data_IF_254965130282
#
_entry.id   IF_254965130282
#
_cell.length_a   1.000
_cell.length_b   1.000
_cell.length_c   1.000
_cell.angle_alpha   90.00
_cell.angle_beta   90.00
_cell.angle_gamma   90.00
#
_symmetry.space_group_name_H-M   'P 1'
#
loop_
_entity.id
_entity.type
_entity.pdbx_description
1 polymer ?
#
# COMPACT_ATOMS: atom_id res chain seq x y z
N UNK A 1 5.28 -9.09 -5.16
CA UNK A 1 5.47 -8.41 -6.26
C UNK A 1 6.15 -6.90 -5.55
N UNK A 2 7.24 -6.45 -6.40
CA UNK A 2 7.46 -4.98 -6.40
C UNK A 2 7.29 -4.40 -7.82
N UNK A 3 7.21 -3.15 -7.13
CA UNK A 3 6.74 -1.97 -8.53
C UNK A 3 7.80 -0.76 -7.87
N UNK A 4 8.63 -0.29 -9.17
CA UNK A 4 9.56 0.70 -8.53
C UNK A 4 8.96 2.02 -9.20
N UNK A 5 9.34 3.34 -9.14
CA UNK A 5 9.38 4.20 -9.92
C UNK A 5 10.76 5.06 -10.34
N UNK A 6 11.39 5.50 -11.09
CA UNK A 6 12.54 5.82 -11.39
C UNK A 6 12.15 7.01 -12.21
N UNK A 7 13.64 7.67 -11.88
CA UNK A 7 13.94 9.03 -12.28
C UNK A 7 15.10 8.90 -12.81
N UNK A 8 15.42 8.85 -13.67
CA UNK A 8 16.38 8.95 -14.55
C UNK A 8 16.93 7.46 -14.00
N UNK A 9 18.20 7.28 -13.04
CA UNK A 9 18.78 5.91 -12.37
C UNK A 9 18.26 6.03 -11.16
N UNK A 10 17.67 7.19 -10.58
CA UNK A 10 17.44 6.98 -9.05
C UNK A 10 16.01 6.31 -8.85
N UNK A 11 15.70 5.41 -7.85
CA UNK A 11 14.60 5.46 -7.53
C UNK A 11 13.93 6.20 -6.73
N UNK A 12 12.70 7.09 -6.63
CA UNK A 12 12.47 7.93 -5.76
C UNK A 12 10.79 6.99 -5.38
N UNK A 13 10.73 5.85 -5.78
CA UNK A 13 9.25 5.36 -4.64
C UNK A 13 8.94 4.21 -5.22
N UNK A 14 8.27 3.17 -4.24
CA UNK A 14 8.35 1.67 -4.56
C UNK A 14 6.94 1.36 -3.73
N UNK A 15 6.55 0.32 -4.57
CA UNK A 15 5.54 -0.51 -3.72
C UNK A 15 5.69 -1.95 -3.94
N UNK A 16 5.28 -2.51 -2.74
CA UNK A 16 5.32 -3.92 -2.55
C UNK A 16 4.41 -4.78 -1.85
N UNK A 17 3.82 -6.12 -1.96
CA UNK A 17 3.26 -6.63 -0.97
C UNK A 17 3.73 -8.30 -0.69
N UNK A 18 3.40 -8.17 0.40
CA UNK A 18 3.64 -9.36 0.25
C UNK A 18 2.70 -10.38 1.24
N UNK A 19 2.60 -11.75 1.40
CA UNK A 19 1.73 -12.57 2.04
C UNK A 19 1.33 -12.00 3.27
N UNK A 20 0.08 -11.94 3.44
CA UNK A 20 -0.19 -11.57 5.12
C UNK A 20 -1.62 -12.56 5.22
N UNK A 21 -1.49 -13.18 6.78
CA UNK A 21 -2.63 -13.76 6.85
C UNK A 21 -3.41 -13.13 8.25
N UNK A 22 -4.34 -12.76 8.06
CA UNK A 22 -5.31 -12.52 9.53
C UNK A 22 -5.34 -13.72 9.87
N UNK A 23 -5.55 -13.54 11.33
CA UNK A 23 -6.32 -14.36 12.12
C UNK A 23 -7.42 -14.34 12.18
N UNK A 24 -8.22 -13.33 11.41
CA UNK A 24 -9.88 -13.05 11.44
C UNK A 24 -10.28 -13.63 10.32
N UNK A 25 -9.40 -13.28 9.38
CA UNK A 25 -9.98 -14.22 8.19
C UNK A 25 -9.64 -15.62 7.97
N UNK A 26 -10.20 -16.32 7.80
CA UNK A 26 -9.41 -18.05 7.16
C UNK A 26 -8.87 -17.82 5.73
N UNK A 27 -8.69 -16.32 4.97
CA UNK A 27 -8.39 -16.38 3.83
C UNK A 27 -7.15 -15.78 3.77
N UNK A 28 -6.36 -16.02 2.58
CA UNK A 28 -5.12 -15.57 2.73
C UNK A 28 -4.85 -14.08 2.25
N UNK A 29 -4.38 -13.03 2.54
CA UNK A 29 -4.65 -11.78 1.84
C UNK A 29 -3.14 -11.29 1.63
N UNK A 30 -2.85 -10.24 1.07
CA UNK A 30 -1.69 -9.27 1.04
C UNK A 30 -1.71 -8.21 1.75
N UNK A 31 -0.17 -7.54 2.65
CA UNK A 31 -0.36 -6.42 3.03
C UNK A 31 0.76 -5.69 2.31
N UNK A 32 -0.07 -4.57 1.57
CA UNK A 32 0.51 -3.76 0.77
C UNK A 32 1.89 -2.76 1.60
N UNK A 33 2.84 -1.99 0.89
CA UNK A 33 3.22 -0.88 1.63
C UNK A 33 3.99 -0.29 0.15
N UNK A 34 3.92 0.85 0.80
CA UNK A 34 4.28 2.02 -0.36
C UNK A 34 5.09 3.33 -0.12
N UNK A 35 6.47 3.78 -0.47
CA UNK A 35 7.27 4.68 -0.19
C UNK A 35 7.51 5.88 -1.57
N UNK A 36 7.00 7.02 -1.32
CA UNK A 36 7.35 8.23 -2.12
C UNK A 36 8.28 8.90 -1.73
N UNK A 37 9.43 8.85 -2.20
CA UNK A 37 10.22 10.46 -1.42
C UNK A 37 9.38 12.07 -1.21
N UNK A 38 9.88 12.50 -0.71
CA UNK A 38 8.65 13.68 -0.11
C UNK A 38 8.54 14.50 -0.79
N UNK A 39 9.26 14.70 -2.01
CA UNK A 39 10.06 15.59 -3.23
C UNK A 39 8.99 15.96 -3.90
N UNK A 40 8.47 14.30 -4.27
CA UNK A 40 7.11 13.99 -5.34
C UNK A 40 5.92 13.78 -5.01
N UNK A 41 5.59 13.91 -3.48
CA UNK A 41 4.38 14.07 -3.07
C UNK A 41 3.36 14.76 -3.73
N UNK A 42 2.55 14.34 -3.72
CA UNK A 42 1.31 15.70 -4.04
C UNK A 42 1.53 15.35 -5.78
N UNK A 43 1.74 14.74 -6.23
CA UNK A 43 1.83 14.40 -8.10
C UNK A 43 1.05 13.57 -9.07
N UNK A 44 0.48 12.82 -8.30
CA UNK A 44 -0.31 11.62 -8.52
C UNK A 44 0.67 10.68 -8.49
N UNK A 45 2.11 10.39 -8.16
CA UNK A 45 2.68 9.24 -8.51
C UNK A 45 2.51 8.17 -7.97
N UNK A 46 2.13 8.29 -6.68
CA UNK A 46 2.46 7.49 -6.02
C UNK A 46 0.46 6.60 -6.07
N UNK A 47 -0.22 7.30 -6.59
CA UNK A 47 -1.46 6.93 -7.05
C UNK A 47 -1.11 5.88 -8.24
N UNK A 48 -0.64 6.36 -9.16
CA UNK A 48 -0.31 5.82 -10.42
C UNK A 48 0.50 3.80 -10.06
N UNK A 49 2.00 4.33 -9.12
CA UNK A 49 2.54 3.60 -8.92
C UNK A 49 1.79 2.22 -7.75
N UNK A 50 1.00 2.61 -6.61
CA UNK A 50 -0.08 1.63 -6.44
C UNK A 50 -1.32 0.94 -6.80
N UNK A 51 -1.69 1.81 -8.25
CA UNK A 51 -2.81 1.35 -9.08
C UNK A 51 -1.61 0.12 -10.46
N UNK A 52 -0.92 0.23 -10.22
CA UNK A 52 -0.04 -0.60 -10.84
C UNK A 52 -0.18 -1.83 -10.09
N UNK A 53 0.47 -1.78 -8.93
CA UNK A 53 0.93 -2.88 -7.87
C UNK A 53 -0.53 -3.68 -7.94
N UNK A 54 -1.73 -2.64 -7.72
CA UNK A 54 -3.25 -2.99 -7.30
C UNK A 54 -3.47 -3.82 -8.52
N UNK A 55 -3.47 -3.68 -9.99
CA UNK A 55 -3.58 -4.57 -11.34
C UNK A 55 -2.71 -5.67 -11.30
N UNK A 56 -1.30 -6.12 -10.81
CA UNK A 56 -0.54 -7.28 -10.78
C UNK A 56 -1.07 -7.73 -9.71
N UNK A 57 -1.52 -7.80 -8.68
CA UNK A 57 -2.39 -7.95 -7.52
C UNK A 57 -3.70 -8.72 -7.94
N UNK A 58 -4.32 -8.40 -8.68
CA UNK A 58 -5.96 -8.61 -9.08
C UNK A 58 -5.28 -9.68 -10.41
N UNK A 59 -4.61 -9.90 -11.33
CA UNK A 59 -3.73 -10.58 -12.15
C UNK A 59 -3.52 -12.09 -11.14
N UNK A 60 -2.86 -12.00 -9.97
CA UNK A 60 -2.60 -13.15 -9.58
C UNK A 60 -3.86 -13.48 -8.49
N UNK A 61 -4.82 -13.00 -9.01
CA UNK A 61 -6.03 -13.55 -7.84
C UNK A 61 -5.79 -13.22 -6.37
N UNK A 62 -5.38 -12.09 -6.25
CA UNK A 62 -4.98 -11.39 -4.65
C UNK A 62 -6.75 -10.83 -4.52
N UNK A 63 -7.46 -10.92 -3.84
CA UNK A 63 -8.46 -10.06 -3.30
C UNK A 63 -8.63 -9.06 -2.36
N UNK A 64 -8.24 -9.96 -1.23
CA UNK A 64 -7.74 -8.69 -0.16
C UNK A 64 -6.54 -8.54 0.27
N UNK A 65 -6.24 -6.91 0.22
CA UNK A 65 -5.44 -5.68 0.10
C UNK A 65 -5.13 -4.90 1.57
N UNK A 66 -4.50 -5.72 2.43
CA UNK A 66 -4.51 -4.66 3.44
C UNK A 66 -3.68 -3.52 3.75
N UNK A 67 -3.58 -2.64 4.26
CA UNK A 67 -2.35 -1.78 4.22
C UNK A 67 -2.27 -1.29 5.82
N UNK A 68 -1.34 -1.26 6.72
CA UNK A 68 -0.64 -1.02 7.98
C UNK A 68 -0.25 0.32 8.06
N UNK A 69 -0.87 1.44 8.86
CA UNK A 69 -0.53 2.63 9.18
C UNK A 69 -0.40 3.03 10.19
N UNK A 70 0.91 3.46 10.54
CA UNK A 70 1.31 3.63 12.05
C UNK A 70 0.29 4.97 12.04
N UNK A 71 -0.69 5.57 13.67
CA UNK A 71 -0.81 6.63 13.80
C UNK A 71 -0.16 7.39 14.60
N UNK A 72 -0.49 8.79 14.53
CA UNK A 72 -1.49 9.75 13.70
C UNK A 72 -0.44 9.79 12.56
N UNK A 73 -1.55 9.36 11.15
CA UNK A 73 -0.88 9.67 9.81
C UNK A 73 -1.93 9.87 9.04
N UNK A 74 -2.43 10.91 9.21
CA UNK A 74 -3.88 11.99 8.76
C UNK A 74 -3.24 11.53 7.16
N UNK A 75 -2.42 12.13 6.33
CA UNK A 75 -1.90 12.18 5.07
C UNK A 75 -1.88 10.72 4.70
N UNK A 76 -1.23 9.43 4.97
CA UNK A 76 -0.93 8.46 4.57
C UNK A 76 -2.82 7.72 4.45
N UNK A 77 -3.57 7.58 5.83
CA UNK A 77 -4.82 7.35 5.93
C UNK A 77 -5.92 7.76 5.14
N UNK A 78 -5.92 9.45 4.46
CA UNK A 78 -6.44 10.31 3.43
C UNK A 78 -6.01 9.68 2.32
N UNK A 79 -4.92 9.24 1.45
CA UNK A 79 -4.25 8.65 0.89
C UNK A 79 -4.92 7.59 0.49
N UNK A 80 -5.18 6.58 1.38
CA UNK A 80 -5.66 5.20 1.45
C UNK A 80 -6.79 5.21 1.51
N UNK A 81 -7.56 5.74 1.70
CA UNK A 81 -8.94 6.06 1.41
C UNK A 81 -9.44 6.46 0.34
N UNK A 82 -8.60 7.64 -0.72
CA UNK A 82 -8.90 7.94 -1.90
C UNK A 82 -8.70 6.78 -2.79
N UNK A 83 -7.93 5.98 -2.32
CA UNK A 83 -7.45 4.34 -3.04
C UNK A 83 -8.90 3.58 -3.21
N UNK A 84 -9.53 3.82 -1.74
CA UNK A 84 -10.76 2.74 -1.85
C UNK A 84 -10.60 1.92 -0.33
N UNK A 85 -9.54 1.93 0.79
CA UNK A 85 -9.27 1.65 1.32
C UNK A 85 -9.97 1.86 2.79
N UNK A 86 -10.74 1.35 3.41
CA UNK A 86 -12.08 1.18 4.65
C UNK A 86 -10.78 0.83 5.55
N UNK A 87 -11.33 1.58 6.57
CA UNK A 87 -10.83 0.89 8.30
C UNK A 87 -10.98 -0.11 8.58
N UNK A 88 -10.48 -1.15 9.17
CA UNK A 88 -11.47 -2.24 9.89
C UNK A 88 -10.91 -2.46 11.62
N UNK A 89 -9.77 -1.75 11.85
CA UNK A 89 -9.18 -1.52 13.13
C UNK A 89 -8.22 -1.16 13.31
N UNK A 90 -8.06 -0.60 14.76
CA UNK A 90 -6.52 0.15 15.20
C UNK A 90 -5.78 -1.03 16.12
N UNK A 91 -5.02 -1.33 16.02
CA UNK A 91 -4.20 -2.34 16.70
C UNK A 91 -3.63 -1.38 17.65
N UNK A 92 -3.46 -1.42 19.36
CA UNK A 92 -2.69 -0.83 20.36
C UNK A 92 -1.92 -1.82 20.52
N UNK A 93 -0.71 -1.16 20.80
CA UNK A 93 0.76 -2.13 21.66
C UNK A 93 1.04 -2.70 20.65
N UNK A 94 0.94 -2.44 19.39
CA UNK A 94 2.09 -3.31 18.28
C UNK A 94 3.29 -2.83 18.32
N UNK A 95 3.78 -3.24 19.43
CA UNK A 95 5.65 -2.91 19.04
C UNK A 95 6.70 -3.81 18.16
#
# INVERSE_FOLDING_TARGET
PWVVCLLGDRIIGYAYAGLYRSRRAYQWGVESTIYMEESFHGRGIARILYNTLFSILKIQGMLNIYAVISLPNEKSTGFHKSLGFSEIGIFKNVG
#
